data_IF_641242359051
#
_entry.id   IF_641242359051
#
_cell.length_a   1.000
_cell.length_b   1.000
_cell.length_c   1.000
_cell.angle_alpha   90.00
_cell.angle_beta   90.00
_cell.angle_gamma   90.00
#
_symmetry.space_group_name_H-M   'P 1'
#
loop_
_entity.id
_entity.type
_entity.pdbx_description
1 polymer ?
#
# COMPACT_ATOMS: atom_id res chain seq x y z
N UNK A 1 3.83 12.20 3.35
CA UNK A 1 3.01 12.49 3.33
C UNK A 1 1.37 12.49 2.29
N UNK A 2 1.70 13.31 1.51
CA UNK A 2 0.58 13.78 0.55
C UNK A 2 0.69 12.36 -0.52
N UNK A 3 0.38 11.04 -0.59
CA UNK A 3 -0.46 10.21 -1.13
C UNK A 3 -1.54 10.41 -1.87
N UNK A 4 -1.33 10.33 -3.31
CA UNK A 4 -2.49 10.27 -4.15
C UNK A 4 -3.44 9.31 -3.74
N UNK A 5 -4.74 9.72 -3.86
CA UNK A 5 -6.13 8.48 -3.39
C UNK A 5 -5.89 7.57 -4.04
N UNK A 6 -5.63 7.16 -5.13
CA UNK A 6 -5.53 6.01 -5.94
C UNK A 6 -3.95 5.47 -5.26
N UNK A 7 -3.13 5.18 -4.84
CA UNK A 7 -2.05 5.05 -4.17
C UNK A 7 -2.37 4.90 -2.42
N UNK A 8 -3.16 5.49 -2.45
CA UNK A 8 -3.15 4.85 -0.33
C UNK A 8 -4.50 3.57 -1.02
N UNK A 9 -5.47 3.55 -1.66
CA UNK A 9 -6.27 2.86 -2.08
C UNK A 9 -6.03 1.16 -2.01
N UNK A 10 -4.49 1.96 -3.10
CA UNK A 10 -3.98 0.39 -3.00
C UNK A 10 -2.92 -0.28 -2.02
N UNK A 11 -2.76 0.69 -1.56
CA UNK A 11 -1.62 -0.04 -0.54
C UNK A 11 -2.52 -0.27 0.59
N UNK A 12 -3.12 0.68 1.09
CA UNK A 12 -4.28 -0.45 1.99
C UNK A 12 -4.76 -1.22 1.63
N UNK A 13 -5.18 -1.32 0.27
CA UNK A 13 -5.91 -2.85 0.02
C UNK A 13 -4.95 -3.74 -0.39
N UNK A 14 -3.97 -3.70 -0.44
CA UNK A 14 -2.67 -4.60 -0.48
C UNK A 14 -2.15 -5.21 0.92
N UNK A 15 -1.58 -4.60 1.81
CA UNK A 15 -0.71 -4.42 2.43
C UNK A 15 -1.63 -4.48 4.09
N UNK A 16 -3.03 -4.30 4.25
CA UNK A 16 -3.84 -3.90 5.43
C UNK A 16 -5.09 -5.20 4.80
N UNK A 17 -5.53 -4.99 3.69
CA UNK A 17 -6.74 -6.22 3.78
C UNK A 17 -6.42 -7.33 2.85
N UNK A 18 -4.95 -7.38 2.92
CA UNK A 18 -4.30 -9.11 2.41
C UNK A 18 -4.68 -9.39 0.77
N UNK A 19 -5.51 -8.19 0.18
CA UNK A 19 -5.69 -8.47 -1.53
C UNK A 19 -4.40 -8.45 -2.18
N UNK A 20 -4.94 -9.32 -3.10
CA UNK A 20 -4.15 -9.58 -4.61
C UNK A 20 -4.09 -8.67 -5.49
N UNK A 21 -2.75 -8.42 -6.19
CA UNK A 21 -2.36 -7.69 -7.24
C UNK A 21 -3.72 -7.70 -8.01
N UNK A 22 -4.46 -8.55 -8.45
CA UNK A 22 -5.76 -9.36 -9.47
C UNK A 22 -6.53 -8.39 -8.38
N UNK A 23 -7.06 -8.67 -7.55
CA UNK A 23 -8.40 -8.37 -6.73
C UNK A 23 -8.38 -6.98 -6.90
N UNK A 24 -7.01 -6.47 -6.38
CA UNK A 24 -7.00 -4.82 -6.51
C UNK A 24 -7.44 -4.13 -7.85
N UNK A 25 -6.96 -5.09 -8.65
CA UNK A 25 -7.55 -4.64 -10.48
C UNK A 25 -8.50 -4.60 -10.53
N UNK A 26 -9.07 -5.71 -10.41
CA UNK A 26 -10.55 -5.70 -10.62
C UNK A 26 -11.97 -4.94 -9.44
N UNK A 27 -11.23 -4.84 -8.14
CA UNK A 27 -11.77 -4.03 -7.52
C UNK A 27 -12.15 -2.19 -7.75
N UNK A 28 -11.03 -1.99 -8.12
CA UNK A 28 -10.71 -0.39 -8.40
C UNK A 28 -10.60 -0.34 -9.91
N UNK A 29 -10.87 -0.96 -10.64
CA UNK A 29 -11.15 -1.11 -12.39
C UNK A 29 -9.46 -0.49 -12.94
N UNK A 30 -8.39 -0.89 -12.68
CA UNK A 30 -7.77 -0.73 -13.53
C UNK A 30 -6.55 -1.72 -13.24
N UNK A 31 -5.39 -1.65 -14.26
CA UNK A 31 -5.10 -2.66 -14.64
C UNK A 31 -3.58 -3.22 -13.58
N UNK A 32 -3.10 -4.72 -13.86
CA UNK A 32 -2.22 -5.03 -12.73
C UNK A 32 -0.75 -4.03 -13.17
N UNK A 33 -0.47 -3.59 -14.31
CA UNK A 33 0.91 -2.70 -14.26
C UNK A 33 0.53 -1.87 -13.36
N UNK A 34 -0.92 -1.02 -13.31
CA UNK A 34 -0.81 0.40 -12.55
C UNK A 34 -1.28 -0.34 -11.24
N UNK A 35 -2.02 -1.17 -10.55
CA UNK A 35 -1.34 -1.34 -9.15
C UNK A 35 -0.38 -1.84 -8.92
N UNK A 36 0.99 -2.40 -9.22
CA UNK A 36 2.36 -2.30 -8.98
C UNK A 36 3.16 -1.43 -8.90
N UNK A 37 2.82 -0.57 -10.29
CA UNK A 37 3.24 1.26 -9.85
C UNK A 37 2.80 1.75 -9.04
N UNK A 38 1.20 1.84 -8.52
CA UNK A 38 1.10 2.01 -7.43
C UNK A 38 1.88 1.45 -5.95
N UNK A 39 2.01 0.73 -5.93
CA UNK A 39 2.64 0.01 -5.13
C UNK A 39 4.15 0.44 -5.16
N UNK A 40 4.83 0.32 -5.95
CA UNK A 40 6.08 0.48 -6.10
C UNK A 40 6.09 2.24 -5.64
N UNK A 41 5.22 3.32 -6.02
CA UNK A 41 5.45 4.74 -5.72
C UNK A 41 4.91 5.16 -3.62
N UNK A 42 4.20 4.29 -3.29
CA UNK A 42 3.78 4.06 -2.23
C UNK A 42 5.02 3.43 -1.09
N UNK A 43 6.01 2.55 -1.66
CA UNK A 43 6.95 1.92 -1.44
C UNK A 43 8.22 3.20 -0.90
N UNK A 44 8.40 3.85 -1.79
CA UNK A 44 9.26 5.22 -2.36
C UNK A 44 8.79 6.31 -0.80
N UNK A 45 7.67 6.31 -1.26
CA UNK A 45 7.13 7.38 -0.26
C UNK A 45 7.24 7.33 1.43
N UNK A 46 6.87 6.24 1.36
CA UNK A 46 7.17 5.70 2.86
C UNK A 46 8.78 5.51 3.41
N UNK A 47 9.38 4.59 2.81
CA UNK A 47 10.96 5.40 2.67
C UNK A 47 11.37 6.78 3.22
N UNK A 48 10.79 7.49 2.57
CA UNK A 48 11.44 8.88 2.52
C UNK A 48 11.11 9.23 3.62
N UNK A 49 10.06 8.73 4.46
CA UNK A 49 9.42 9.45 5.76
C UNK A 49 9.60 8.02 7.00
N UNK A 50 10.30 8.33 7.99
CA UNK A 50 11.47 7.21 8.71
C UNK A 50 9.69 7.23 9.72
N UNK A 51 9.57 8.40 9.91
CA UNK A 51 8.55 8.02 10.88
C UNK A 51 7.20 7.09 10.38
N UNK A 52 6.54 7.37 9.25
CA UNK A 52 5.67 6.51 9.06
C UNK A 52 6.00 4.93 8.94
N UNK A 53 7.14 4.32 8.35
CA UNK A 53 7.93 3.49 8.49
C UNK A 53 7.89 2.57 9.62
N UNK A 54 8.34 3.52 10.80
CA UNK A 54 8.31 2.88 12.15
C UNK A 54 6.96 2.51 12.49
N UNK A 55 6.25 3.19 12.25
CA UNK A 55 4.07 3.23 12.60
C UNK A 55 4.07 1.98 12.03
N UNK A 56 4.06 1.67 10.77
CA UNK A 56 3.98 0.64 9.68
C UNK A 56 4.44 -0.63 10.55
N UNK A 57 5.72 -0.92 10.58
CA UNK A 57 6.37 -1.97 11.68
C UNK A 57 5.88 -1.90 12.68
N UNK A 58 5.49 -1.42 13.83
CA UNK A 58 4.61 -1.19 14.60
C UNK A 58 3.33 -1.92 14.25
N UNK A 59 2.90 -2.11 13.34
CA UNK A 59 1.49 -2.63 13.04
C UNK A 59 1.33 -3.66 12.83
N UNK A 60 2.36 -3.99 11.82
CA UNK A 60 2.66 -5.17 11.53
C UNK A 60 3.20 -6.40 12.91
N UNK A 61 3.78 -5.94 13.71
CA UNK A 61 4.13 -6.48 14.92
C UNK A 61 2.93 -7.05 15.64
N UNK A 62 2.78 -5.74 15.70
CA UNK A 62 0.94 -5.58 16.52
C UNK A 62 0.28 -6.74 16.15
N UNK A 63 0.59 -6.86 14.92
CA UNK A 63 -0.93 -7.74 14.25
C UNK A 63 -0.62 -9.00 14.49
N UNK A 64 0.40 -9.18 14.53
CA UNK A 64 1.28 -10.59 14.56
C UNK A 64 1.30 -11.60 16.09
N UNK A 65 0.75 -10.35 17.06
CA UNK A 65 0.40 -10.82 18.03
C UNK A 65 -0.83 -11.11 18.56
#
# INVERSE_FOLDING_TARGET
>A
EQMPELTKQVFIAHKLEGKSYKEIADMLCINLKKVDRELQQAAMKLRLSLKDYLLLLLLIVYSEI
#
